data_IF_039727172100
#
_entry.id   IF_039727172100
#
_cell.length_a   1.000
_cell.length_b   1.000
_cell.length_c   1.000
_cell.angle_alpha   90.00
_cell.angle_beta   90.00
_cell.angle_gamma   90.00
#
_symmetry.space_group_name_H-M   'P 1'
#
loop_
_entity.id
_entity.type
_entity.pdbx_description
1 polymer ?
#
# COMPACT_ATOMS: atom_id res chain seq x y z
N UNK A 1 -5.23 7.13 23.75
CA UNK A 1 -6.23 7.25 22.90
C UNK A 1 -5.34 7.35 21.65
N UNK A 2 -5.41 6.34 20.83
CA UNK A 2 -4.74 6.85 19.59
C UNK A 2 -5.36 8.40 19.24
N UNK A 3 -4.21 9.15 18.35
CA UNK A 3 -4.43 10.11 18.05
C UNK A 3 -4.55 9.77 15.73
N UNK A 4 -5.23 10.71 14.93
CA UNK A 4 -5.68 10.59 14.26
C UNK A 4 -3.96 10.47 13.00
N UNK A 5 -2.99 11.28 13.99
CA UNK A 5 -1.34 11.11 13.36
C UNK A 5 -0.68 9.47 13.56
N UNK A 6 -1.03 9.38 14.90
CA UNK A 6 -0.71 7.28 15.32
C UNK A 6 -1.44 6.73 14.04
N UNK A 7 -2.42 6.80 13.99
CA UNK A 7 -3.28 5.97 12.87
C UNK A 7 -2.27 6.03 11.73
N UNK A 8 -2.46 7.37 11.38
CA UNK A 8 -1.71 7.55 9.80
C UNK A 8 -0.28 6.72 9.25
N UNK A 9 0.62 6.92 10.64
CA UNK A 9 1.63 6.44 10.86
C UNK A 9 1.59 4.78 10.69
N UNK A 10 0.70 4.44 11.39
CA UNK A 10 0.26 2.96 11.20
C UNK A 10 -0.09 2.60 9.52
N UNK A 11 -0.91 3.41 8.73
CA UNK A 11 -1.04 3.50 7.45
C UNK A 11 0.02 3.66 6.69
N UNK A 12 1.46 4.48 6.79
CA UNK A 12 2.67 4.84 6.09
C UNK A 12 3.37 3.38 6.40
N UNK A 13 3.34 3.04 7.50
CA UNK A 13 3.94 1.38 7.57
C UNK A 13 2.80 0.35 6.82
N UNK A 14 2.35 0.20 6.40
CA UNK A 14 1.74 -0.82 6.00
C UNK A 14 1.51 0.04 4.47
N UNK A 15 1.48 1.05 4.11
CA UNK A 15 1.76 1.18 2.78
C UNK A 15 3.56 0.87 1.96
N UNK A 16 4.39 1.26 3.02
CA UNK A 16 5.57 0.22 2.90
C UNK A 16 5.74 -1.57 2.51
N UNK A 17 4.87 -1.73 3.70
CA UNK A 17 4.54 -3.71 3.10
C UNK A 17 4.20 -4.06 2.15
N UNK A 18 2.53 -2.85 1.69
CA UNK A 18 2.27 -3.41 0.20
C UNK A 18 3.29 -2.73 -0.85
N UNK A 19 4.27 -2.01 -0.85
CA UNK A 19 5.13 -1.26 -1.67
C UNK A 19 5.93 -2.70 -2.19
N UNK A 20 6.35 -3.57 -0.80
CA UNK A 20 7.59 -4.61 -0.73
C UNK A 20 6.59 -5.60 -1.23
N UNK A 21 5.56 -5.66 -1.13
CA UNK A 21 4.62 -7.05 -1.89
C UNK A 21 4.49 -6.80 -3.31
N UNK A 22 4.34 -5.50 -3.51
CA UNK A 22 4.27 -5.36 -5.12
C UNK A 22 5.73 -5.88 -5.97
N UNK A 23 6.86 -5.56 -5.34
CA UNK A 23 8.09 -5.46 -5.72
C UNK A 23 8.37 -7.51 -6.06
N UNK A 24 7.79 -8.38 -4.97
CA UNK A 24 7.89 -9.41 -4.95
C UNK A 24 7.58 -9.92 -6.25
N UNK A 25 6.08 -9.75 -6.18
CA UNK A 25 5.09 -9.72 -7.25
C UNK A 25 6.13 -9.80 -9.01
N UNK A 26 6.43 -8.53 -8.69
CA UNK A 26 7.37 -8.22 -10.09
C UNK A 26 8.61 -8.59 -10.19
N UNK A 27 9.14 -9.61 -9.25
CA UNK A 27 10.41 -10.17 -9.15
C UNK A 27 10.02 -11.87 -9.43
N UNK A 28 8.87 -12.28 -8.92
CA UNK A 28 8.47 -13.18 -9.36
C UNK A 28 7.83 -13.20 -10.61
N UNK A 29 7.13 -12.13 -11.32
CA UNK A 29 7.10 -12.08 -12.74
C UNK A 29 8.32 -12.34 -13.98
N UNK A 30 9.00 -11.74 -13.41
CA UNK A 30 10.57 -11.55 -14.04
C UNK A 30 10.96 -13.11 -14.02
N UNK A 31 10.77 -13.93 -13.26
CA UNK A 31 11.49 -15.68 -12.46
C UNK A 31 10.65 -16.16 -13.71
N UNK A 32 9.44 -16.13 -13.36
CA UNK A 32 8.51 -16.86 -14.14
C UNK A 32 8.09 -16.50 -15.87
N UNK A 33 8.87 -15.59 -16.15
CA UNK A 33 8.58 -15.10 -17.78
C UNK A 33 6.98 -14.73 -17.93
N UNK A 34 6.40 -14.20 -16.48
CA UNK A 34 5.08 -13.58 -16.26
C UNK A 34 3.90 -14.09 -16.85
N UNK A 35 2.78 -13.38 -15.96
CA UNK A 35 1.63 -13.94 -16.02
C UNK A 35 0.40 -12.90 -15.81
N UNK A 36 -0.82 -13.19 -16.47
CA UNK A 36 -2.04 -12.57 -16.34
C UNK A 36 -2.34 -12.77 -14.73
N UNK A 37 -1.62 -13.51 -13.96
CA UNK A 37 -2.74 -13.61 -12.96
C UNK A 37 -1.45 -12.70 -12.09
N UNK A 38 -0.32 -12.64 -12.31
CA UNK A 38 0.88 -11.60 -11.31
C UNK A 38 0.35 -10.49 -11.60
N UNK A 39 -0.05 -10.08 -13.02
CA UNK A 39 0.35 -8.62 -13.64
C UNK A 39 -1.49 -8.06 -12.75
N UNK A 40 -2.56 -8.94 -12.75
CA UNK A 40 -3.60 -8.61 -11.77
C UNK A 40 -3.52 -7.91 -10.36
N UNK A 41 -2.53 -9.52 -9.78
CA UNK A 41 -2.15 -9.27 -8.04
C UNK A 41 -1.44 -7.83 -8.66
N UNK A 42 -0.88 -7.31 -8.97
CA UNK A 42 -0.14 -6.12 -9.04
C UNK A 42 -0.54 -5.31 -9.08
N UNK A 43 -1.43 -5.09 -9.94
CA UNK A 43 -2.66 -3.93 -10.27
C UNK A 43 -3.51 -3.35 -8.82
N UNK A 44 -4.00 -4.92 -8.58
CA UNK A 44 -5.01 -4.89 -7.47
C UNK A 44 -4.10 -4.02 -6.23
N UNK A 45 -2.43 -4.76 -5.67
CA UNK A 45 -2.29 -4.26 -5.24
C UNK A 45 -1.95 -2.61 -4.71
N UNK A 46 -0.99 -2.21 -6.35
CA UNK A 46 -1.51 -0.93 -6.38
C UNK A 46 -2.47 -0.09 -6.19
N UNK A 47 -3.61 -0.51 -6.15
CA UNK A 47 -4.80 0.14 -6.05
C UNK A 47 -5.09 0.19 -4.56
N UNK A 48 -4.51 -0.79 -3.53
CA UNK A 48 -4.67 -0.87 -2.51
C UNK A 48 -3.60 0.45 -1.83
N UNK A 49 -2.70 0.11 -2.27
CA UNK A 49 -1.71 1.11 -1.73
C UNK A 49 -2.05 2.79 -2.04
N UNK A 50 -2.56 3.05 -3.65
CA UNK A 50 -3.27 4.23 -3.43
C UNK A 50 -4.08 4.99 -2.43
N UNK A 51 -5.13 4.04 -2.21
CA UNK A 51 -6.22 3.99 -1.47
C UNK A 51 -5.90 4.05 -0.01
N UNK A 52 -4.84 3.93 0.50
CA UNK A 52 -3.38 3.71 1.70
C UNK A 52 -3.02 5.03 1.53
N UNK A 53 -2.84 5.70 0.84
CA UNK A 53 -1.82 6.86 0.89
C UNK A 53 -3.08 7.96 1.23
N UNK A 54 -4.41 8.01 0.45
CA UNK A 54 -5.48 9.09 0.27
C UNK A 54 -6.28 8.97 2.09
N UNK A 55 -5.92 7.58 2.61
CA UNK A 55 -6.62 7.53 3.93
C UNK A 55 -5.71 8.24 4.72
N UNK A 56 -4.26 7.88 4.47
CA UNK A 56 -3.14 8.75 5.24
C UNK A 56 -3.57 10.37 5.16
N UNK A 57 -2.95 10.32 4.21
CA UNK A 57 -3.37 12.09 3.80
C UNK A 57 -4.78 12.28 4.31
N UNK A 58 -5.73 12.09 4.41
CA UNK A 58 -7.41 12.33 4.91
C UNK A 58 -7.19 12.51 6.25
N UNK A 59 -6.05 11.46 6.87
CA UNK A 59 -6.25 11.32 8.60
C UNK A 59 -5.13 12.48 9.36
N UNK A 60 -4.01 13.09 8.11
CA UNK A 60 -3.01 13.66 8.23
C UNK A 60 -3.62 15.22 8.04
N UNK A 61 -4.78 15.57 7.73
CA UNK A 61 -5.63 16.50 7.46
C UNK A 61 -6.66 16.59 8.06
N UNK A 62 -7.10 16.07 8.98
CA UNK A 62 -8.43 15.99 9.89
C UNK A 62 -7.62 16.30 11.06
N UNK A 63 -8.19 17.70 11.73
CA UNK A 63 -7.88 18.58 12.93
C UNK A 63 -8.39 18.20 14.11
N UNK A 64 -7.78 16.71 14.90
CA UNK A 64 -8.47 16.11 16.08
C UNK A 64 -7.48 16.77 16.93
N UNK A 65 -6.24 17.31 16.85
CA UNK A 65 -5.41 17.61 18.16
C UNK A 65 -5.29 19.09 18.07
#
# INVERSE_FOLDING_TARGET
>A
MESFHDLADEISSLEHRISDAIFDTLREQVRTGGSEQAKELERQLSKVRRSLQKAEMLLRATNQD
#
